data_IF_575730231868
#
_entry.id   IF_575730231868
#
_cell.length_a   1.000
_cell.length_b   1.000
_cell.length_c   1.000
_cell.angle_alpha   90.00
_cell.angle_beta   90.00
_cell.angle_gamma   90.00
#
_symmetry.space_group_name_H-M   'P 1'
#
loop_
_entity.id
_entity.type
_entity.pdbx_description
1 polymer ?
#
# COMPACT_ATOMS: atom_id res chain seq x y z
N UNK A 1 -2.19 -2.07 5.62
CA UNK A 1 -3.24 -2.83 4.70
C UNK A 1 -4.24 -2.92 4.44
N UNK A 2 -5.65 -3.41 5.24
CA UNK A 2 -6.85 -3.00 5.52
C UNK A 2 -7.16 -1.57 4.71
N UNK A 3 -6.63 -0.76 5.26
CA UNK A 3 -6.72 0.69 5.19
C UNK A 3 -5.88 1.08 3.88
N UNK A 4 -5.31 0.31 3.41
CA UNK A 4 -3.74 0.68 2.19
C UNK A 4 -5.28 -0.40 1.14
N UNK A 5 -6.16 -0.81 1.04
CA UNK A 5 -7.16 -1.33 0.09
C UNK A 5 -8.16 -0.94 0.09
N UNK A 6 -8.92 -0.43 1.28
CA UNK A 6 -9.96 0.53 1.36
C UNK A 6 -9.76 2.02 0.52
N UNK A 7 -8.36 2.62 0.75
CA UNK A 7 -7.99 3.66 0.21
C UNK A 7 -8.22 3.24 -1.83
N UNK A 8 -7.24 2.19 -2.15
CA UNK A 8 -7.45 2.11 -3.38
C UNK A 8 -8.26 1.80 -4.22
N UNK A 9 -9.46 0.82 -3.13
CA UNK A 9 -11.17 1.14 -3.79
C UNK A 9 -11.31 1.97 -3.64
N UNK A 10 -11.60 3.19 -3.14
CA UNK A 10 -11.68 4.50 -3.04
C UNK A 10 -11.52 4.91 -4.24
N UNK A 11 -9.92 5.46 -4.08
CA UNK A 11 -9.52 5.86 -5.41
C UNK A 11 -10.13 5.09 -6.84
N UNK A 12 -10.04 3.84 -6.76
CA UNK A 12 -10.96 3.50 -8.08
C UNK A 12 -12.35 3.78 -8.41
N UNK A 13 -13.08 4.13 -7.17
CA UNK A 13 -14.53 4.32 -7.15
C UNK A 13 -14.59 5.66 -7.58
N UNK A 14 -13.61 6.61 -7.30
CA UNK A 14 -13.58 8.44 -7.61
C UNK A 14 -13.18 8.34 -9.20
N UNK A 15 -12.05 7.65 -9.55
CA UNK A 15 -11.68 7.65 -11.38
C UNK A 15 -12.94 7.43 -11.89
N UNK A 16 -13.78 6.03 -11.57
CA UNK A 16 -15.10 5.67 -12.20
C UNK A 16 -15.62 6.84 -12.14
N UNK A 17 -16.17 7.54 -11.56
CA UNK A 17 -17.04 9.04 -11.47
C UNK A 17 -16.35 10.13 -11.95
N UNK A 18 -14.71 10.22 -12.29
CA UNK A 18 -14.40 11.37 -13.00
C UNK A 18 -14.53 10.94 -14.45
N UNK A 19 -14.33 9.98 -15.27
CA UNK A 19 -14.81 9.63 -16.34
C UNK A 19 -16.20 9.54 -16.53
N UNK A 20 -16.97 9.39 -16.01
CA UNK A 20 -18.72 10.13 -15.82
C UNK A 20 -18.84 11.42 -15.87
N UNK A 21 -18.38 12.22 -15.33
CA UNK A 21 -18.33 13.23 -15.16
C UNK A 21 -17.53 14.21 -16.15
N UNK A 22 -16.41 13.79 -16.69
CA UNK A 22 -15.49 14.21 -17.42
C UNK A 22 -14.63 15.78 -16.50
N UNK A 23 -14.08 14.98 -15.67
CA UNK A 23 -12.53 15.17 -15.21
C UNK A 23 -12.51 16.57 -14.84
N UNK A 24 -13.84 16.99 -14.10
CA UNK A 24 -13.97 18.35 -13.42
C UNK A 24 -12.39 18.39 -12.28
N UNK A 25 -12.01 19.71 -11.75
CA UNK A 25 -11.00 19.77 -10.93
C UNK A 25 -11.12 19.60 -9.56
N UNK A 26 -12.36 19.27 -9.23
CA UNK A 26 -12.70 19.07 -7.83
C UNK A 26 -12.54 17.86 -7.37
N UNK A 27 -12.72 16.22 -8.68
CA UNK A 27 -13.00 14.75 -8.47
C UNK A 27 -10.84 14.89 -8.62
N UNK A 28 -10.82 15.48 -9.26
CA UNK A 28 -9.02 15.52 -9.18
C UNK A 28 -8.51 15.89 -7.95
N UNK A 29 -8.96 16.66 -6.99
CA UNK A 29 -8.36 17.21 -6.20
C UNK A 29 -8.62 16.19 -4.73
N UNK A 30 -9.89 15.45 -4.97
CA UNK A 30 -10.43 14.49 -4.32
C UNK A 30 -9.33 13.03 -4.39
N UNK A 31 -8.78 12.63 -5.89
CA UNK A 31 -8.20 11.23 -6.16
C UNK A 31 -6.45 11.80 -5.90
N UNK A 32 -6.12 13.11 -5.61
CA UNK A 32 -4.94 13.74 -5.35
C UNK A 32 -5.13 13.23 -3.60
N UNK A 33 -5.74 13.46 -2.87
CA UNK A 33 -5.73 13.26 -1.08
C UNK A 33 -5.82 11.75 -1.13
N UNK A 34 -7.01 11.07 -1.76
CA UNK A 34 -6.24 9.44 -1.85
C UNK A 34 -5.37 8.91 -1.66
N UNK A 35 -4.87 9.41 -2.92
CA UNK A 35 -3.41 8.83 -3.24
C UNK A 35 -2.37 8.88 -2.07
N UNK A 36 -2.27 10.14 -1.58
CA UNK A 36 -0.99 11.15 -0.27
C UNK A 36 -1.27 9.86 1.09
N UNK A 37 -2.75 9.54 1.04
CA UNK A 37 -2.86 8.60 2.03
C UNK A 37 -2.64 7.09 1.56
N UNK A 38 -2.67 6.39 0.31
CA UNK A 38 -2.19 5.42 0.10
C UNK A 38 -0.59 5.34 0.59
N UNK A 39 0.64 6.30 0.03
CA UNK A 39 2.11 6.20 0.36
C UNK A 39 2.25 6.79 1.96
N UNK A 40 1.23 7.49 2.23
CA UNK A 40 1.62 7.61 4.04
C UNK A 40 1.23 6.31 4.46
N UNK A 41 0.10 5.20 4.10
CA UNK A 41 0.44 3.98 4.71
C UNK A 41 0.51 2.77 3.87
N UNK A 42 1.68 2.96 3.16
CA UNK A 42 2.61 2.72 2.41
C UNK A 42 3.91 2.65 3.59
N UNK A 43 4.14 4.00 3.83
CA UNK A 43 5.58 4.18 4.18
C UNK A 43 5.38 4.05 5.65
N UNK A 44 4.32 3.54 6.43
CA UNK A 44 4.05 3.17 7.85
C UNK A 44 4.05 1.34 7.64
N UNK A 45 3.86 1.02 6.83
CA UNK A 45 3.88 -0.58 6.66
C UNK A 45 5.54 -0.96 6.89
N UNK A 46 6.35 -0.18 5.54
CA UNK A 46 7.93 -0.26 5.82
C UNK A 46 8.24 0.05 6.80
N UNK A 47 8.10 1.04 8.08
CA UNK A 47 8.40 1.31 8.85
C UNK A 47 7.84 -0.16 10.03
N UNK A 48 7.11 -0.57 9.94
CA UNK A 48 6.43 -1.72 11.09
C UNK A 48 7.29 -3.11 10.27
N UNK A 49 7.71 -3.09 9.06
CA UNK A 49 7.90 -4.39 8.37
C UNK A 49 9.87 -4.10 8.97
N UNK A 50 10.26 -2.99 9.04
CA UNK A 50 11.56 -2.53 9.50
C UNK A 50 11.53 -2.81 11.03
N UNK A 51 10.91 -2.59 11.98
CA UNK A 51 10.58 -2.92 13.45
C UNK A 51 10.36 -4.54 13.51
N UNK A 52 9.74 -5.17 12.85
CA UNK A 52 9.51 -6.56 13.14
C UNK A 52 10.56 -7.42 12.42
N UNK A 53 11.21 -6.54 11.27
CA UNK A 53 12.46 -7.45 11.10
C UNK A 53 13.87 -7.56 12.28
N UNK A 54 14.08 -6.55 12.43
CA UNK A 54 14.77 -6.12 13.98
C UNK A 54 14.46 -7.27 14.89
N UNK A 55 13.12 -7.33 15.37
CA UNK A 55 12.62 -8.08 16.88
C UNK A 55 12.89 -9.28 16.29
N UNK A 56 12.51 -9.51 15.43
CA UNK A 56 12.75 -11.12 14.38
C UNK A 56 14.44 -11.27 14.86
N UNK A 57 14.89 -10.95 14.69
CA UNK A 57 16.49 -10.85 14.48
C UNK A 57 16.89 -10.94 16.13
N UNK A 58 16.56 -10.42 17.20
CA UNK A 58 16.52 -10.41 18.31
C UNK A 58 16.53 -11.36 19.09
N UNK A 59 15.61 -12.00 18.15
CA UNK A 59 14.96 -13.31 18.69
C UNK A 59 14.95 -14.44 18.23
N UNK A 60 15.69 -14.41 16.87
CA UNK A 60 16.11 -15.67 16.40
C UNK A 60 16.77 -16.76 16.50
N UNK A 61 17.95 -16.53 17.72
CA UNK A 61 18.80 -17.65 17.97
C UNK A 61 17.97 -18.75 19.08
N UNK A 62 16.34 -18.36 19.70
CA UNK A 62 15.75 -18.82 20.56
C UNK A 62 14.55 -19.83 19.79
N UNK A 63 14.60 -19.81 18.01
CA UNK A 63 13.81 -20.16 17.82
C UNK A 63 14.50 -21.14 16.41
N UNK A 64 13.64 -21.99 16.17
CA UNK A 64 14.14 -23.35 15.20
C UNK A 64 14.12 -22.36 13.41
N UNK A 65 14.93 -22.83 12.35
CA UNK A 65 15.34 -21.77 11.51
C UNK A 65 14.16 -22.23 10.48
N UNK A 66 12.72 -22.87 10.38
CA UNK A 66 11.85 -23.18 9.43
C UNK A 66 10.57 -21.82 10.17
N UNK A 67 10.74 -21.81 11.77
CA UNK A 67 10.24 -20.83 12.01
C UNK A 67 10.42 -19.76 11.59
N UNK A 68 11.47 -19.03 11.66
CA UNK A 68 12.45 -17.79 11.46
C UNK A 68 11.87 -17.89 9.93
N UNK A 69 12.14 -18.25 9.28
CA UNK A 69 12.20 -18.30 7.75
C UNK A 69 10.44 -18.11 6.98
N UNK A 70 9.46 -18.94 8.37
CA UNK A 70 8.10 -18.64 8.06
C UNK A 70 7.79 -17.38 8.57
N UNK A 71 8.47 -16.57 9.36
CA UNK A 71 7.91 -15.57 10.13
C UNK A 71 8.42 -14.33 8.97
N UNK A 72 9.46 -14.46 8.22
CA UNK A 72 10.40 -13.75 7.76
C UNK A 72 9.08 -13.54 6.27
N UNK A 73 8.86 -14.96 5.43
CA UNK A 73 7.93 -14.87 4.71
C UNK A 73 6.50 -14.73 5.04
N UNK A 74 5.82 -14.43 5.80
CA UNK A 74 4.84 -13.85 6.07
C UNK A 74 5.13 -12.38 5.88
N UNK A 75 5.95 -11.84 6.64
CA UNK A 75 6.21 -10.53 7.03
C UNK A 75 6.05 -10.07 5.14
N UNK A 76 6.86 -10.67 4.22
CA UNK A 76 7.09 -10.16 3.34
C UNK A 76 5.82 -10.36 2.09
N UNK A 77 5.13 -11.47 2.29
CA UNK A 77 3.77 -11.86 1.77
C UNK A 77 2.69 -10.29 1.94
N UNK A 78 3.43 -10.09 3.56
CA UNK A 78 2.26 -8.64 3.83
C UNK A 78 2.58 -6.92 3.12
N UNK A 79 3.92 -7.37 2.58
CA UNK A 79 4.89 -6.25 2.15
C UNK A 79 4.24 -5.97 0.55
N UNK A 80 4.42 -7.43 0.16
CA UNK A 80 3.78 -7.44 -1.18
C UNK A 80 2.06 -6.86 -1.59
N UNK A 81 1.26 -6.66 -0.71
CA UNK A 81 0.03 -6.32 -0.63
C UNK A 81 -0.21 -4.81 -0.57
N UNK A 82 1.09 -4.35 -0.13
CA UNK A 82 1.43 -3.01 0.10
C UNK A 82 1.67 -2.27 -1.02
N UNK A 83 2.82 -3.28 -1.87
CA UNK A 83 3.43 -2.58 -3.06
C UNK A 83 2.07 -2.90 -4.03
N UNK A 84 1.16 -3.83 -4.27
CA UNK A 84 0.57 -3.76 -5.35
C UNK A 84 -0.78 -3.00 -4.89
N UNK A 85 -0.30 -1.88 -4.51
CA UNK A 85 -1.69 -0.93 -4.04
C UNK A 85 -0.86 0.41 -4.67
N UNK A 86 0.18 0.59 -3.74
CA UNK A 86 1.15 1.72 -4.47
C UNK A 86 0.94 1.47 -6.16
N UNK A 87 1.57 0.35 -6.55
CA UNK A 87 1.93 0.35 -8.50
C UNK A 87 0.48 0.60 -8.96
N UNK A 88 -0.70 -0.12 -8.68
CA UNK A 88 -2.27 0.44 -9.07
C UNK A 88 -2.57 1.80 -8.71
N UNK A 89 -1.93 2.69 -8.50
CA UNK A 89 -2.02 4.18 -7.73
C UNK A 89 -1.35 4.92 -8.96
N UNK A 90 -0.24 4.09 -8.71
CA UNK A 90 1.09 4.81 -9.63
C UNK A 90 0.53 4.80 -11.18
N UNK A 91 0.40 3.42 -12.01
CA UNK A 91 -0.88 2.95 -13.38
C UNK A 91 -1.73 4.59 -13.36
N UNK A 92 -2.76 4.73 -12.34
CA UNK A 92 -4.16 5.34 -12.49
C UNK A 92 -3.56 6.50 -12.88
N UNK A 93 -2.39 7.61 -11.86
CA UNK A 93 -1.83 8.33 -12.41
C UNK A 93 -1.13 8.54 -13.54
N UNK A 94 -0.42 7.69 -14.18
CA UNK A 94 0.00 7.71 -15.54
C UNK A 94 -1.12 7.79 -16.44
N UNK A 95 -2.08 7.18 -16.26
CA UNK A 95 -3.63 7.75 -17.15
C UNK A 95 -4.01 8.43 -16.81
N UNK A 96 -3.90 9.41 -15.52
CA UNK A 96 -4.75 11.13 -15.42
C UNK A 96 -3.76 11.92 -15.53
N UNK A 97 -2.41 11.92 -16.14
CA UNK A 97 -1.19 12.86 -16.60
C UNK A 97 -1.43 12.98 -17.94
N UNK A 98 -2.34 12.49 -18.77
CA UNK A 98 -2.24 12.36 -20.46
C UNK A 98 -3.56 12.87 -20.43
#
# INVERSE_FOLDING_TARGET
MVKSVDALEKAYSEIDELMETGFGDKERGIMQDSIKEVYHNEWKADELQLRLSKKLFEIEEKMDPLSVWFLIRIINEIDAVADYAEDSVDQLMTVIAK
#
